data_IF_234262171929
#
_entry.id   IF_234262171929
#
_cell.length_a   1.000
_cell.length_b   1.000
_cell.length_c   1.000
_cell.angle_alpha   90.00
_cell.angle_beta   90.00
_cell.angle_gamma   90.00
#
_symmetry.space_group_name_H-M   'P 1'
#
loop_
_entity.id
_entity.type
_entity.pdbx_description
1 polymer ?
#
# COMPACT_ATOMS: atom_id res chain seq x y z
N UNK A 1 14.20 5.16 -4.84
CA UNK A 1 15.63 6.26 -6.36
C UNK A 1 15.40 5.14 -6.70
N UNK A 2 15.23 4.92 -8.46
CA UNK A 2 15.35 3.97 -9.38
C UNK A 2 16.27 4.58 -10.24
N UNK A 3 18.21 3.97 -10.55
CA UNK A 3 18.57 4.79 -11.07
C UNK A 3 18.78 6.08 -11.21
N UNK A 4 19.04 6.42 -9.72
CA UNK A 4 18.97 8.24 -9.76
C UNK A 4 17.89 9.01 -9.70
N UNK A 5 16.41 8.61 -9.67
CA UNK A 5 15.35 8.89 -10.05
C UNK A 5 14.32 8.89 -9.06
N UNK A 6 13.30 9.62 -8.84
CA UNK A 6 12.39 9.39 -7.96
C UNK A 6 11.04 9.05 -9.35
N UNK A 7 10.24 8.07 -9.07
CA UNK A 7 9.32 7.93 -9.97
C UNK A 7 7.86 7.88 -9.60
N UNK A 8 7.70 7.85 -8.13
CA UNK A 8 6.51 7.75 -7.89
C UNK A 8 6.30 8.90 -6.12
N UNK A 9 5.51 8.86 -5.72
CA UNK A 9 5.68 9.88 -4.19
C UNK A 9 4.38 9.64 -3.30
N UNK A 10 4.26 10.44 -2.51
CA UNK A 10 3.08 10.85 -1.73
C UNK A 10 2.61 11.92 -1.45
N UNK A 11 1.24 12.15 -1.68
CA UNK A 11 1.10 13.80 -1.37
C UNK A 11 0.99 14.51 -0.19
N UNK A 12 1.31 13.69 1.26
CA UNK A 12 1.50 14.49 2.42
C UNK A 12 2.20 15.55 1.94
N UNK A 13 3.03 16.13 1.78
CA UNK A 13 4.23 17.19 1.65
C UNK A 13 4.97 17.60 0.37
N UNK A 14 4.00 17.56 -0.79
CA UNK A 14 4.29 18.35 -2.13
C UNK A 14 3.79 19.78 -2.44
N UNK A 15 4.89 20.31 -3.36
CA UNK A 15 4.46 21.59 -4.08
C UNK A 15 4.79 20.65 -5.29
N UNK A 16 3.68 21.56 -5.88
CA UNK A 16 3.55 21.07 -7.66
C UNK A 16 3.96 22.28 -8.66
N UNK A 17 4.33 22.27 -9.21
CA UNK A 17 4.42 23.67 -10.52
C UNK A 17 3.07 23.40 -11.55
N UNK A 18 1.96 23.70 -11.07
CA UNK A 18 1.01 23.65 -11.73
C UNK A 18 0.81 23.63 -13.10
N UNK A 19 1.23 24.80 -13.57
CA UNK A 19 1.72 25.27 -15.32
C UNK A 19 2.31 23.84 -16.32
N UNK A 20 2.92 22.85 -15.51
CA UNK A 20 3.55 22.02 -16.13
C UNK A 20 3.02 21.12 -16.88
N UNK A 21 3.68 20.61 -18.03
CA UNK A 21 2.65 20.17 -19.16
C UNK A 21 2.72 18.78 -18.45
N UNK A 22 3.34 18.18 -17.81
CA UNK A 22 2.94 16.86 -16.91
C UNK A 22 1.85 17.01 -16.05
N UNK A 23 1.08 17.80 -16.06
CA UNK A 23 -0.06 17.69 -14.43
C UNK A 23 -1.22 18.23 -15.82
N UNK A 24 -0.83 18.97 -16.70
CA UNK A 24 -2.22 19.64 -17.62
C UNK A 24 -3.31 18.24 -17.60
N UNK A 25 -4.41 18.94 -17.28
CA UNK A 25 -5.57 18.20 -17.32
C UNK A 25 -5.37 16.92 -16.18
N UNK A 26 -4.55 16.84 -15.36
CA UNK A 26 -4.54 15.75 -14.48
C UNK A 26 -5.21 15.86 -13.11
N UNK A 27 -5.75 14.53 -12.77
CA UNK A 27 -6.96 14.27 -11.57
C UNK A 27 -6.29 13.28 -10.53
N UNK A 28 -6.68 13.06 -9.80
CA UNK A 28 -6.74 11.78 -8.91
C UNK A 28 -7.67 10.74 -9.18
N UNK A 29 -7.25 9.88 -8.99
CA UNK A 29 -8.26 8.52 -9.61
C UNK A 29 -9.09 8.38 -8.99
N UNK A 30 -10.12 8.28 -8.50
CA UNK A 30 -12.01 8.46 -7.72
C UNK A 30 -11.87 6.70 -7.39
N UNK A 31 -11.34 5.65 -8.30
CA UNK A 31 -11.12 4.21 -8.50
C UNK A 31 -10.43 4.01 -7.14
N UNK A 32 -9.10 4.74 -6.96
CA UNK A 32 -8.29 4.39 -6.22
C UNK A 32 -8.65 5.32 -4.84
N UNK A 33 -9.42 6.21 -4.51
CA UNK A 33 -9.57 7.14 -3.56
C UNK A 33 -10.47 6.04 -2.43
N UNK A 34 -11.14 5.18 -2.16
CA UNK A 34 -11.62 4.24 -1.07
C UNK A 34 -10.10 2.92 -1.60
N UNK A 35 -9.91 2.64 -1.89
CA UNK A 35 -8.95 1.76 -1.86
C UNK A 35 -7.37 2.49 -0.88
N UNK A 36 -6.97 3.10 -2.04
CA UNK A 36 -5.74 3.49 -2.00
C UNK A 36 -4.65 3.47 -2.91
N UNK A 37 -3.45 4.41 -3.16
CA UNK A 37 -2.71 4.49 -3.88
C UNK A 37 -3.06 5.42 -5.18
N UNK A 38 -3.35 6.10 -5.31
CA UNK A 38 -4.28 7.18 -5.97
C UNK A 38 -2.60 8.10 -5.61
N UNK A 39 -2.17 8.40 -5.11
CA UNK A 39 -1.10 9.18 -4.90
C UNK A 39 0.06 8.43 -5.88
N UNK A 40 0.66 7.14 -5.59
CA UNK A 40 1.27 6.35 -6.66
C UNK A 40 0.92 6.33 -7.88
N UNK A 41 -0.19 6.42 -7.95
CA UNK A 41 -0.83 6.05 -9.48
C UNK A 41 -0.67 8.00 -9.85
N UNK A 42 -0.96 9.34 -9.67
CA UNK A 42 -1.12 10.15 -10.09
C UNK A 42 0.49 10.71 -10.19
N UNK A 43 1.38 10.58 -9.41
CA UNK A 43 2.59 10.74 -9.52
C UNK A 43 3.59 9.49 -10.48
N UNK A 44 2.87 8.39 -10.85
CA UNK A 44 3.70 7.67 -11.92
C UNK A 44 3.20 8.18 -12.99
N UNK A 45 2.18 8.17 -13.42
CA UNK A 45 1.60 9.17 -14.63
C UNK A 45 2.16 9.76 -14.92
N UNK A 46 2.33 10.98 -14.04
CA UNK A 46 2.84 12.41 -14.09
C UNK A 46 4.76 12.34 -14.50
N UNK A 47 5.01 11.18 -13.89
CA UNK A 47 6.53 10.80 -14.41
C UNK A 47 7.04 9.94 -15.43
N UNK A 48 6.06 9.63 -16.01
CA UNK A 48 5.48 9.21 -17.60
C UNK A 48 5.45 9.95 -18.57
N UNK A 49 4.43 11.17 -18.21
CA UNK A 49 4.34 12.44 -18.81
C UNK A 49 5.74 13.40 -18.88
N UNK A 50 7.00 12.93 -18.57
CA UNK A 50 7.94 13.45 -18.48
C UNK A 50 8.13 14.47 -17.18
N UNK A 51 7.25 14.52 -16.37
CA UNK A 51 7.66 15.01 -14.58
C UNK A 51 9.06 14.38 -14.26
N UNK A 52 9.51 15.80 -13.45
CA UNK A 52 10.67 15.54 -12.80
C UNK A 52 10.07 15.03 -11.08
N UNK A 53 10.86 14.33 -10.08
CA UNK A 53 10.24 14.61 -8.48
C UNK A 53 11.74 14.35 -8.21
N UNK A 54 11.93 15.50 -7.24
CA UNK A 54 12.95 15.72 -6.47
C UNK A 54 12.67 15.84 -4.90
N UNK A 55 13.69 15.14 -4.19
CA UNK A 55 13.07 15.33 -3.07
C UNK A 55 14.02 16.61 -2.30
N UNK A 56 13.48 16.96 -1.21
CA UNK A 56 13.52 18.51 -0.62
C UNK A 56 13.78 17.99 0.30
N UNK A 57 15.45 18.14 1.33
CA UNK A 57 15.97 17.60 2.44
C UNK A 57 15.62 18.41 3.74
N UNK A 58 15.03 19.58 3.48
CA UNK A 58 14.64 20.44 4.29
C UNK A 58 12.85 20.95 4.55
N UNK A 59 11.96 20.04 3.49
CA UNK A 59 10.97 20.24 3.42
C UNK A 59 10.57 18.91 4.64
N UNK A 60 10.98 19.09 5.61
CA UNK A 60 9.66 18.30 6.73
C UNK A 60 8.37 18.90 7.45
N UNK A 61 8.00 17.10 7.76
CA UNK A 61 6.68 17.24 8.02
C UNK A 61 6.31 16.66 8.91
N UNK A 62 5.54 16.89 10.08
CA UNK A 62 5.26 16.55 11.32
C UNK A 62 3.66 15.86 10.86
N UNK A 63 3.84 14.21 10.95
CA UNK A 63 2.22 13.89 10.57
C UNK A 63 1.66 12.73 11.96
N UNK A 64 0.87 13.69 12.89
CA UNK A 64 0.19 12.57 13.78
C UNK A 64 -0.49 11.34 13.87
N UNK A 65 -0.12 10.25 13.99
CA UNK A 65 -0.85 8.81 13.48
C UNK A 65 -1.79 8.84 14.33
N UNK A 66 -3.21 8.75 14.61
CA UNK A 66 -3.94 8.49 14.95
C UNK A 66 -4.15 7.09 15.96
N UNK A 67 -4.61 6.54 16.98
CA UNK A 67 -4.23 5.34 17.51
C UNK A 67 -5.27 4.36 17.07
N UNK A 68 -5.87 4.50 15.77
CA UNK A 68 -6.96 3.60 15.19
C UNK A 68 -5.68 3.03 14.25
N UNK A 69 -5.42 4.19 13.20
CA UNK A 69 -4.30 3.82 12.46
C UNK A 69 -2.76 3.27 13.55
N UNK A 70 -2.88 3.41 13.97
CA UNK A 70 -1.36 2.79 14.85
C UNK A 70 -1.78 1.06 15.04
N UNK A 71 -3.16 1.00 15.21
CA UNK A 71 -3.66 -0.42 16.03
C UNK A 71 -3.21 -1.64 15.03
N UNK A 72 -2.98 -2.43 15.70
CA UNK A 72 -2.53 -3.58 14.98
C UNK A 72 -3.70 -4.19 13.68
N UNK A 73 -4.76 -4.27 14.36
CA UNK A 73 -5.98 -4.35 13.21
C UNK A 73 -5.94 -3.78 11.88
N UNK A 74 -5.57 -2.17 12.14
CA UNK A 74 -5.74 -1.29 10.91
C UNK A 74 -4.03 -1.50 10.16
N UNK A 75 -3.21 -2.22 11.11
CA UNK A 75 -1.70 -2.29 10.11
C UNK A 75 -2.01 -3.98 9.47
N UNK A 76 -2.64 -4.74 10.13
CA UNK A 76 -2.76 -6.09 9.43
C UNK A 76 -3.86 -6.07 7.96
N UNK A 77 -4.87 -5.13 8.54
CA UNK A 77 -5.70 -4.54 7.05
C UNK A 77 -5.17 -4.02 6.40
N UNK A 78 -3.96 -3.33 6.13
CA UNK A 78 -2.89 -2.64 5.20
C UNK A 78 -2.29 -3.59 4.69
N UNK A 79 -1.24 -4.23 5.63
CA UNK A 79 -0.47 -5.17 4.95
C UNK A 79 -1.47 -6.37 4.18
N UNK A 80 -2.11 -6.99 4.52
CA UNK A 80 -2.88 -7.76 3.63
C UNK A 80 -3.42 -7.16 2.31
N UNK A 81 -4.02 -6.01 2.30
CA UNK A 81 -3.96 -5.38 1.55
C UNK A 81 -2.55 -4.90 0.09
N UNK A 82 -1.75 -4.66 0.74
CA UNK A 82 -0.83 -4.39 0.13
C UNK A 82 -0.48 -5.92 -0.68
N UNK A 83 -0.26 -6.91 0.36
CA UNK A 83 -0.30 -8.11 -0.43
C UNK A 83 -0.94 -7.97 -1.58
N UNK A 84 -2.16 -7.97 -1.46
CA UNK A 84 -3.64 -8.12 -3.05
C UNK A 84 -2.77 -7.46 -3.77
N UNK A 85 -2.66 -6.44 -3.50
CA UNK A 85 -1.66 -5.88 -5.22
C UNK A 85 -0.26 -6.36 -5.65
N UNK A 86 0.36 -6.51 -4.75
CA UNK A 86 1.55 -7.77 -5.10
C UNK A 86 1.33 -8.72 -5.81
N UNK A 87 0.19 -9.57 -5.72
CA UNK A 87 -0.47 -10.62 -6.39
C UNK A 87 -0.89 -10.51 -7.57
N UNK A 88 -1.72 -9.01 -7.05
CA UNK A 88 -2.58 -9.48 -8.52
C UNK A 88 -1.08 -8.77 -9.76
N UNK A 89 -0.07 -7.83 -9.18
CA UNK A 89 0.53 -7.81 -10.08
C UNK A 89 1.12 -8.90 -10.99
N UNK A 90 1.79 -9.53 -10.01
CA UNK A 90 2.31 -11.08 -10.33
C UNK A 90 1.48 -11.94 -11.46
N UNK A 91 0.23 -12.04 -10.89
CA UNK A 91 -0.99 -12.64 -11.49
C UNK A 91 -1.18 -12.11 -13.26
N UNK A 92 -0.86 -10.86 -13.13
CA UNK A 92 -1.08 -9.97 -14.79
C UNK A 92 -0.23 -10.57 -15.66
N UNK A 93 0.89 -10.81 -15.17
CA UNK A 93 2.24 -11.20 -16.17
C UNK A 93 2.81 -12.80 -16.34
N UNK A 94 1.42 -13.87 -15.61
CA UNK A 94 1.94 -15.24 -15.25
C UNK A 94 1.64 -15.99 -16.05
N UNK A 95 1.92 -17.18 -16.51
CA UNK A 95 1.54 -18.38 -17.05
C UNK A 95 0.60 -18.92 -15.99
N UNK A 96 -0.02 -20.07 -16.07
CA UNK A 96 -1.20 -20.87 -15.08
C UNK A 96 -0.07 -21.56 -14.29
N UNK A 97 1.80 -22.12 -14.97
CA UNK A 97 2.50 -22.63 -13.91
C UNK A 97 3.14 -21.86 -12.91
N UNK A 98 3.32 -21.08 -13.60
CA UNK A 98 3.99 -19.75 -13.06
C UNK A 98 3.13 -19.07 -12.12
N UNK A 99 1.43 -19.37 -11.61
CA UNK A 99 0.71 -19.02 -10.60
C UNK A 99 0.59 -20.23 -9.17
N UNK A 100 0.98 -21.16 -10.22
CA UNK A 100 1.30 -22.33 -9.16
C UNK A 100 2.11 -21.90 -8.17
N UNK A 101 3.46 -22.16 -8.93
CA UNK A 101 5.00 -21.68 -8.33
C UNK A 101 4.75 -20.47 -7.44
N UNK A 102 3.91 -19.25 -7.84
CA UNK A 102 3.87 -17.61 -7.21
C UNK A 102 3.07 -18.35 -5.42
N UNK A 103 1.89 -18.59 -5.86
CA UNK A 103 1.02 -19.33 -4.75
C UNK A 103 1.70 -20.31 -3.64
N UNK A 104 2.84 -21.14 -4.40
CA UNK A 104 3.30 -21.92 -3.36
C UNK A 104 4.40 -21.28 -2.53
N UNK A 105 5.09 -20.71 -3.28
CA UNK A 105 5.91 -19.61 -2.83
C UNK A 105 5.52 -18.64 -1.74
N UNK A 106 4.74 -17.57 -2.28
CA UNK A 106 3.52 -16.70 -1.59
C UNK A 106 3.46 -17.45 0.16
N UNK A 107 2.52 -18.64 0.17
CA UNK A 107 2.20 -19.51 1.07
C UNK A 107 3.43 -20.01 2.07
N UNK A 108 4.16 -20.90 1.30
CA UNK A 108 5.46 -21.09 2.17
C UNK A 108 6.67 -19.83 2.91
N UNK A 109 6.60 -18.42 2.59
CA UNK A 109 6.66 -17.22 3.04
C UNK A 109 6.18 -16.60 4.14
N UNK A 110 4.30 -16.78 3.96
CA UNK A 110 3.68 -17.13 5.04
C UNK A 110 3.62 -17.56 5.98
N UNK A 111 3.66 -19.05 6.08
CA UNK A 111 4.11 -20.03 7.11
C UNK A 111 5.61 -19.88 7.91
N UNK A 112 6.00 -19.63 6.99
CA UNK A 112 7.80 -19.33 7.96
C UNK A 112 7.59 -17.95 8.67
N UNK A 113 6.92 -16.75 8.19
CA UNK A 113 6.83 -15.32 8.78
C UNK A 113 5.87 -15.73 9.86
N UNK A 114 4.69 -16.68 9.91
CA UNK A 114 4.04 -16.76 11.17
C UNK A 114 5.03 -17.80 12.14
N UNK A 115 5.43 -18.62 11.63
CA UNK A 115 6.42 -19.44 12.51
C UNK A 115 7.43 -19.25 12.81
N UNK A 116 8.18 -18.37 12.35
CA UNK A 116 9.18 -17.03 12.94
C UNK A 116 9.05 -15.84 14.16
N UNK A 117 6.99 -16.12 14.03
CA UNK A 117 6.56 -15.09 14.92
C UNK A 117 6.72 -15.65 16.65
N UNK A 118 6.67 -17.19 17.15
CA UNK A 118 6.54 -17.94 17.99
C UNK A 118 7.93 -17.83 18.68
N UNK A 119 9.14 -18.01 18.75
CA UNK A 119 10.14 -17.67 19.33
C UNK A 119 10.13 -16.28 19.94
N UNK A 120 9.56 -15.50 19.14
CA UNK A 120 10.16 -13.79 19.74
C UNK A 120 8.42 -13.41 20.14
N UNK A 121 7.49 -14.52 20.60
CA UNK A 121 6.18 -13.98 21.14
C UNK A 121 6.27 -12.99 22.67
N UNK A 122 7.18 -12.99 23.09
CA UNK A 122 7.14 -12.30 24.50
C UNK A 122 7.39 -10.84 24.12
N UNK A 123 8.15 -10.36 22.39
CA UNK A 123 8.42 -9.25 21.84
C UNK A 123 7.24 -8.44 20.88
N UNK A 124 6.78 -7.85 21.63
CA UNK A 124 5.78 -7.29 20.73
C UNK A 124 5.69 -6.55 19.60
N UNK A 125 6.63 -6.11 19.45
CA UNK A 125 7.24 -5.18 18.28
C UNK A 125 7.78 -6.47 17.45
N UNK A 126 8.74 -7.13 17.94
CA UNK A 126 9.27 -8.58 17.25
C UNK A 126 8.21 -9.51 16.20
N UNK A 127 7.17 -9.91 17.13
CA UNK A 127 6.13 -10.93 16.83
C UNK A 127 5.20 -9.89 15.81
N UNK A 128 4.70 -8.69 16.14
CA UNK A 128 3.88 -8.21 15.23
C UNK A 128 4.56 -7.66 14.07
N UNK A 129 6.16 -7.32 14.02
CA UNK A 129 6.76 -7.35 12.24
C UNK A 129 6.48 -8.95 11.69
N UNK A 130 6.59 -9.89 12.12
CA UNK A 130 6.71 -11.06 11.23
C UNK A 130 5.38 -11.41 10.62
N UNK A 131 4.28 -11.85 12.24
CA UNK A 131 2.82 -11.58 11.99
C UNK A 131 2.35 -10.91 10.86
N UNK A 132 2.83 -9.24 10.72
CA UNK A 132 2.26 -8.40 9.72
C UNK A 132 2.90 -8.59 8.13
N UNK A 133 4.28 -9.57 8.46
CA UNK A 133 5.02 -9.87 7.04
C UNK A 133 4.02 -11.25 6.52
N UNK A 134 3.86 -12.10 7.73
CA UNK A 134 3.23 -13.17 7.40
C UNK A 134 1.69 -12.98 6.65
N UNK A 135 0.98 -11.92 7.12
CA UNK A 135 -0.48 -11.19 6.51
C UNK A 135 -0.11 -10.61 5.07
N UNK A 136 1.03 -9.85 5.08
CA UNK A 136 1.29 -9.35 3.73
C UNK A 136 1.14 -10.60 2.66
N UNK A 137 1.88 -11.52 3.02
CA UNK A 137 2.13 -13.03 2.19
C UNK A 137 0.77 -13.64 2.08
N UNK A 138 0.03 -13.90 2.61
CA UNK A 138 -1.84 -14.36 2.69
C UNK A 138 -2.41 -13.41 2.07
N UNK A 139 -2.65 -11.75 1.76
CA UNK A 139 -2.71 -11.03 0.74
C UNK A 139 -1.90 -11.67 -0.17
N UNK A 140 -0.44 -11.78 -0.74
CA UNK A 140 -0.43 -12.03 -1.98
C UNK A 140 -1.21 -13.72 -2.20
N UNK A 141 -1.43 -14.67 -1.85
CA UNK A 141 -2.14 -15.78 -1.84
C UNK A 141 -3.14 -15.11 -2.42
N UNK A 142 -3.74 -14.35 -1.82
CA UNK A 142 -5.70 -13.47 -2.22
C UNK A 142 -5.43 -13.11 -3.31
N UNK A 143 -4.66 -12.22 -3.55
CA UNK A 143 -4.19 -11.67 -4.74
C UNK A 143 -3.68 -12.28 -6.43
N UNK A 144 -3.03 -13.48 -6.04
CA UNK A 144 -3.04 -14.24 -6.90
C UNK A 144 -4.00 -14.86 -7.50
N UNK A 145 -4.89 -15.48 -6.46
CA UNK A 145 -6.10 -16.29 -6.74
C UNK A 145 -7.60 -15.20 -7.17
N UNK A 146 -7.08 -13.97 -7.98
CA UNK A 146 -8.16 -12.99 -7.98
C UNK A 146 -9.02 -12.49 -6.98
N UNK A 147 -8.96 -12.72 -5.71
CA UNK A 147 -9.98 -12.14 -4.71
C UNK A 147 -9.86 -10.20 -4.71
N UNK A 148 -11.06 -9.86 -4.56
CA UNK A 148 -11.01 -8.65 -5.16
C UNK A 148 -10.28 -7.72 -3.97
N UNK A 149 -9.65 -6.41 -3.98
CA UNK A 149 -8.47 -5.92 -3.13
C UNK A 149 -9.70 -5.45 -1.57
N UNK A 150 -9.44 -4.99 -0.60
CA UNK A 150 -10.20 -4.56 0.65
C UNK A 150 -10.03 -3.13 0.46
N UNK A 151 -11.32 -3.15 0.46
CA UNK A 151 -11.33 -0.81 0.87
C UNK A 151 -11.20 -0.52 2.37
N UNK A 152 -10.02 0.43 2.53
CA UNK A 152 -9.28 0.65 3.35
C UNK A 152 -9.92 2.24 3.99
N UNK A 153 -10.40 2.94 2.93
CA UNK A 153 -10.77 4.41 3.46
C UNK A 153 -12.39 4.53 2.59
N UNK A 154 -13.25 5.58 3.20
CA UNK A 154 -14.63 6.12 2.62
C UNK A 154 -15.66 4.78 3.21
N UNK A 155 -15.04 4.18 4.06
CA UNK A 155 -15.91 3.05 5.05
C UNK A 155 -16.63 3.93 6.23
N UNK A 156 -17.93 4.18 6.49
CA UNK A 156 -18.19 4.53 7.58
C UNK A 156 -17.79 3.63 9.46
N UNK A 157 -16.65 4.58 9.79
CA UNK A 157 -16.70 3.73 10.73
C UNK A 157 -18.02 3.87 11.62
N UNK A 158 -17.87 2.59 12.57
CA UNK A 158 -18.76 2.67 13.65
C UNK A 158 -19.08 3.70 14.91
N UNK A 159 -18.03 4.85 14.83
CA UNK A 159 -17.78 6.06 15.87
C UNK A 159 -18.47 7.12 15.29
N UNK A 160 -18.59 7.34 13.99
CA UNK A 160 -18.88 8.17 13.42
C UNK A 160 -20.37 8.19 13.20
N UNK A 161 -21.57 8.23 14.30
CA UNK A 161 -22.36 8.99 14.27
C UNK A 161 -22.25 10.04 15.14
N UNK A 162 -22.37 10.88 13.98
CA UNK A 162 -22.32 12.54 14.22
C UNK A 162 -21.14 13.58 14.04
N UNK A 163 -21.17 13.62 12.48
CA UNK A 163 -20.43 14.93 12.06
C UNK A 163 -21.74 15.06 10.79
N UNK A 164 -22.42 15.70 10.79
CA UNK A 164 -23.62 16.64 10.07
C UNK A 164 -22.89 17.18 9.60
N UNK A 165 -22.97 17.02 8.47
CA UNK A 165 -21.81 18.33 7.13
C UNK A 165 -22.65 19.53 7.10
N UNK A 166 -22.17 20.79 7.82
CA UNK A 166 -22.54 21.69 7.66
C UNK A 166 -22.13 22.17 5.96
#
# INVERSE_FOLDING_TARGET
>A
WVRGEIRTGYTCNVLLRMGSDSLRGRRFSLARGQTGGEDTEFFDQMHKAGGRIAFAPEAWVDEVVPRSRAAFEWLGRRRFRVGQTHGHLLGSSASSIGLVKQVGLASAKAIYCFASALPVVVSPVRRNRSVLRGIMHVGVVSGLVGIREIRLYGQPSPQEGGKRAA
#
